data_IF_797056363152
#
_entry.id   IF_797056363152
#
_cell.length_a   1.000
_cell.length_b   1.000
_cell.length_c   1.000
_cell.angle_alpha   90.00
_cell.angle_beta   90.00
_cell.angle_gamma   90.00
#
_symmetry.space_group_name_H-M   'P 1'
#
loop_
_entity.id
_entity.type
_entity.pdbx_description
1 polymer ?
#
# COMPACT_ATOMS: atom_id res chain seq x y z
N UNK A 1 2.34 18.21 -18.70
CA UNK A 1 2.69 16.81 -17.41
C UNK A 1 1.55 15.92 -17.69
N UNK A 2 1.90 14.98 -17.06
CA UNK A 2 1.28 13.72 -16.97
C UNK A 2 1.08 14.05 -15.75
N UNK A 3 -0.48 13.81 -14.65
CA UNK A 3 -0.46 13.79 -13.35
C UNK A 3 -0.86 12.17 -12.84
N UNK A 4 -0.38 11.78 -11.89
CA UNK A 4 -0.90 10.72 -11.45
C UNK A 4 -1.06 10.27 -9.67
N UNK A 5 -2.39 9.70 -9.41
CA UNK A 5 -2.34 9.45 -8.14
C UNK A 5 -1.45 8.22 -8.16
N UNK A 6 -0.88 8.57 -6.94
CA UNK A 6 0.11 7.11 -6.24
C UNK A 6 -0.79 6.67 -4.60
N UNK A 7 -1.45 7.20 -4.10
CA UNK A 7 -1.90 6.31 -3.57
C UNK A 7 -3.65 6.65 -3.48
N UNK A 8 -4.15 5.14 -3.65
CA UNK A 8 -5.18 4.93 -4.50
C UNK A 8 -6.15 3.80 -3.62
N UNK A 9 -7.18 4.00 -2.81
CA UNK A 9 -8.33 2.67 -2.35
C UNK A 9 -9.03 2.53 -3.44
N UNK A 10 -9.46 1.19 -3.30
CA UNK A 10 -10.11 0.37 -3.85
C UNK A 10 -11.51 -0.15 -3.65
N UNK A 11 -12.27 -0.82 -4.11
CA UNK A 11 -13.67 -1.49 -3.30
C UNK A 11 -12.73 -2.70 -2.70
N UNK A 12 -11.91 -2.94 -2.62
CA UNK A 12 -11.19 -4.01 -1.18
C UNK A 12 -10.89 -3.33 -0.25
N UNK A 13 -10.20 -2.05 -0.12
CA UNK A 13 -10.47 -1.43 1.57
C UNK A 13 -11.79 -0.77 1.70
N UNK A 14 -12.28 -2.06 2.57
CA UNK A 14 -13.59 -2.33 2.56
C UNK A 14 -14.54 -1.27 3.35
N UNK A 15 -13.54 -0.21 4.05
CA UNK A 15 -14.12 0.27 4.87
C UNK A 15 -14.23 1.79 4.44
N UNK A 16 -13.39 2.35 3.39
CA UNK A 16 -13.49 3.67 2.84
C UNK A 16 -13.09 3.51 1.23
N UNK A 17 -12.61 2.40 0.48
CA UNK A 17 -12.47 2.51 -0.80
C UNK A 17 -13.60 2.25 -1.32
N UNK A 18 -13.92 3.42 -2.21
CA UNK A 18 -15.25 3.45 -3.11
C UNK A 18 -14.67 3.05 -4.95
N UNK A 19 -13.57 3.48 -5.00
CA UNK A 19 -13.26 3.28 -6.21
C UNK A 19 -13.48 1.54 -6.86
N UNK A 20 -14.23 1.32 -7.90
CA UNK A 20 -14.44 -0.29 -8.52
C UNK A 20 -13.28 0.04 -9.59
N UNK A 21 -12.53 -1.03 -9.77
CA UNK A 21 -11.37 -0.27 -10.53
C UNK A 21 -11.60 -0.38 -11.97
N UNK A 22 -12.83 -1.30 -12.57
CA UNK A 22 -12.74 -1.03 -13.80
C UNK A 22 -13.31 0.61 -14.30
N UNK A 23 -14.23 1.22 -13.20
CA UNK A 23 -14.57 2.65 -13.48
C UNK A 23 -13.70 3.58 -13.05
N UNK A 24 -12.72 3.02 -12.17
CA UNK A 24 -11.66 3.97 -12.31
C UNK A 24 -10.35 4.24 -12.97
N UNK A 25 -10.26 3.27 -13.47
CA UNK A 25 -9.08 2.95 -15.31
C UNK A 25 -9.97 3.57 -15.76
N UNK A 26 -11.06 3.65 -16.20
CA UNK A 26 -11.91 4.61 -17.27
C UNK A 26 -11.87 6.05 -17.04
N UNK A 27 -11.96 6.48 -15.33
CA UNK A 27 -12.16 7.84 -15.11
C UNK A 27 -10.25 8.35 -15.42
N UNK A 28 -9.25 7.62 -15.24
CA UNK A 28 -7.92 7.90 -15.23
C UNK A 28 -7.63 8.44 -16.49
N UNK A 29 -8.37 7.46 -17.69
CA UNK A 29 -8.17 7.48 -19.05
C UNK A 29 -8.77 8.84 -19.69
N UNK A 30 -9.82 8.91 -19.46
CA UNK A 30 -11.10 10.07 -19.71
C UNK A 30 -9.96 11.44 -18.97
N UNK A 31 -9.68 11.45 -17.82
CA UNK A 31 -8.65 12.41 -17.31
C UNK A 31 -7.79 13.02 -17.98
N UNK A 32 -6.81 12.18 -18.93
CA UNK A 32 -5.79 12.39 -19.92
C UNK A 32 -4.68 11.92 -18.71
N UNK A 33 -4.75 10.54 -18.05
CA UNK A 33 -3.86 10.64 -16.85
C UNK A 33 -3.54 9.44 -17.85
N UNK A 34 -2.02 8.92 -17.54
CA UNK A 34 -1.58 7.85 -18.48
C UNK A 34 -0.80 6.33 -17.60
N UNK A 35 -1.27 6.52 -16.19
CA UNK A 35 -0.67 5.80 -15.19
C UNK A 35 -1.97 5.66 -14.11
N UNK A 36 -2.31 4.02 -13.16
CA UNK A 36 -3.20 4.20 -12.27
C UNK A 36 -2.48 3.68 -11.28
N UNK A 37 -2.74 3.92 -9.91
CA UNK A 37 -1.56 3.24 -8.96
C UNK A 37 -2.93 1.96 -8.34
N UNK A 38 -2.62 1.39 -7.48
CA UNK A 38 -3.62 0.87 -6.34
C UNK A 38 -2.73 0.61 -5.05
N UNK A 39 -3.33 0.86 -3.96
CA UNK A 39 -2.45 0.86 -2.68
C UNK A 39 -3.93 0.30 -1.59
N UNK A 40 -4.65 -0.59 -1.78
CA UNK A 40 -5.33 -0.83 -0.66
C UNK A 40 -4.50 -1.26 0.69
N UNK A 41 -5.58 -0.73 1.43
CA UNK A 41 -5.01 -1.26 2.97
C UNK A 41 -4.48 -2.44 3.66
N UNK A 42 -3.72 -2.51 3.26
CA UNK A 42 -3.21 -4.04 4.09
C UNK A 42 -3.01 -5.31 3.20
N UNK A 43 -3.54 -4.91 1.51
CA UNK A 43 -4.03 -6.37 0.58
C UNK A 43 -3.56 -5.76 -0.69
N UNK A 44 -3.23 -6.88 -1.50
CA UNK A 44 -3.04 -7.07 -2.84
C UNK A 44 -4.13 -7.41 -3.23
N UNK A 45 -5.07 -7.61 -2.82
CA UNK A 45 -6.22 -8.65 -3.44
C UNK A 45 -6.31 -8.39 -4.82
N UNK A 46 -7.19 -6.78 -4.90
CA UNK A 46 -7.55 -6.00 -6.46
C UNK A 46 -6.09 -5.32 -7.27
N UNK A 47 -4.69 -5.99 -7.15
CA UNK A 47 -3.53 -6.11 -8.15
C UNK A 47 -3.83 -6.25 -9.44
N UNK A 48 -4.07 -7.58 -9.47
CA UNK A 48 -4.11 -8.50 -10.85
C UNK A 48 -5.52 -7.66 -11.59
N UNK A 49 -6.44 -7.47 -11.11
CA UNK A 49 -7.85 -7.11 -11.70
C UNK A 49 -7.31 -5.94 -12.44
N UNK A 50 -6.66 -4.73 -11.37
CA UNK A 50 -6.10 -3.38 -11.61
C UNK A 50 -5.13 -3.36 -12.37
N UNK A 51 -4.12 -4.21 -12.82
CA UNK A 51 -3.24 -4.52 -13.83
C UNK A 51 -3.99 -5.11 -15.15
N UNK A 52 -4.79 -5.61 -15.29
CA UNK A 52 -5.61 -6.32 -16.26
C UNK A 52 -6.19 -5.10 -16.87
N UNK A 53 -7.19 -4.48 -16.30
CA UNK A 53 -7.94 -3.54 -16.62
C UNK A 53 -6.74 -1.99 -17.23
N UNK A 54 -5.78 -2.06 -16.62
CA UNK A 54 -5.11 -1.21 -16.76
C UNK A 54 -4.43 -0.93 -18.13
N UNK A 55 -3.91 -2.46 -18.31
CA UNK A 55 -3.21 -2.55 -19.86
C UNK A 55 -3.99 -2.42 -20.54
N UNK A 56 -5.65 -2.95 -20.51
CA UNK A 56 -6.65 -3.19 -21.20
C UNK A 56 -7.31 -1.48 -21.69
N UNK A 57 -6.88 -0.46 -20.99
CA UNK A 57 -7.29 0.70 -20.99
C UNK A 57 -5.98 1.60 -21.95
N UNK A 58 -4.62 0.86 -22.09
CA UNK A 58 -3.40 1.59 -22.52
C UNK A 58 -2.92 2.31 -21.45
N UNK A 59 -3.17 1.96 -20.25
CA UNK A 59 -2.68 2.82 -18.90
C UNK A 59 -1.57 2.06 -18.49
N UNK A 60 -0.86 2.33 -17.98
CA UNK A 60 0.60 2.06 -17.03
C UNK A 60 -0.11 1.72 -15.89
N UNK A 61 -0.06 0.38 -15.30
CA UNK A 61 -0.66 0.02 -14.07
C UNK A 61 0.57 0.32 -12.66
N UNK A 62 0.37 1.25 -11.57
CA UNK A 62 1.37 0.79 -10.31
C UNK A 62 1.04 0.40 -9.43
N UNK A 63 1.80 -1.10 -9.10
CA UNK A 63 0.86 -1.78 -7.73
C UNK A 63 1.65 -1.51 -6.85
N UNK A 64 1.06 -1.24 -5.89
CA UNK A 64 1.21 -0.86 -4.54
C UNK A 64 0.15 -1.64 -3.36
N UNK A 65 0.57 -1.05 -2.06
CA UNK A 65 0.10 -1.47 -0.64
C UNK A 65 0.04 -0.87 0.33
N UNK A 66 -1.03 0.02 0.83
CA UNK A 66 -0.72 0.77 2.15
C UNK A 66 -0.92 -0.23 3.35
N UNK A 67 0.40 -0.41 3.62
CA UNK A 67 0.66 -1.60 4.85
C UNK A 67 0.86 -0.72 6.40
N UNK A 68 0.42 -1.83 7.13
CA UNK A 68 0.77 -1.56 8.17
C UNK A 68 1.82 -1.76 9.05
N UNK A 69 2.79 -0.77 9.74
CA UNK A 69 4.01 -0.88 10.34
C UNK A 69 3.76 -0.92 11.55
N UNK A 70 4.39 -2.11 12.41
CA UNK A 70 4.40 -2.00 13.51
C UNK A 70 5.18 -0.95 14.15
N UNK A 71 5.20 -0.60 15.72
CA UNK A 71 6.14 0.42 16.62
C UNK A 71 7.18 -0.30 16.89
N UNK A 72 7.24 -1.36 16.83
CA UNK A 72 8.22 -2.50 17.33
C UNK A 72 8.40 -3.85 16.06
N UNK A 73 8.21 -4.69 16.40
CA UNK A 73 8.18 -5.92 15.94
C UNK A 73 6.85 -6.59 15.87
N UNK A 74 6.43 -7.35 14.62
CA UNK A 74 5.45 -7.52 14.36
C UNK A 74 5.21 -9.07 14.71
N UNK A 75 5.97 -9.44 15.52
CA UNK A 75 5.93 -10.48 16.75
C UNK A 75 5.13 -10.09 18.06
N UNK A 76 5.10 -8.57 18.40
CA UNK A 76 4.54 -8.06 19.25
C UNK A 76 3.42 -7.85 18.97
N UNK A 77 2.41 -8.48 20.61
CA UNK A 77 0.94 -8.88 20.02
C UNK A 77 0.47 -8.29 21.72
N UNK A 78 1.00 -7.87 22.29
CA UNK A 78 1.07 -7.46 23.90
C UNK A 78 0.48 -6.32 23.91
N UNK A 79 1.01 -5.02 23.17
CA UNK A 79 0.65 -3.83 22.97
C UNK A 79 -1.04 -3.57 23.02
N UNK A 80 -1.75 -2.67 24.09
CA UNK A 80 -2.76 -3.07 25.04
C UNK A 80 -4.09 -2.03 23.44
N UNK A 81 -4.66 -1.59 24.24
CA UNK A 81 -5.78 -0.71 23.38
C UNK A 81 -5.91 0.37 22.47
N UNK A 82 -4.41 0.64 22.97
CA UNK A 82 -4.30 1.86 22.06
C UNK A 82 -4.42 2.12 20.69
N UNK A 83 -4.07 3.55 20.26
CA UNK A 83 -4.65 3.73 18.69
C UNK A 83 -3.46 3.47 17.94
N UNK A 84 -2.16 3.48 18.88
CA UNK A 84 -0.57 3.63 18.41
C UNK A 84 -0.34 1.93 17.98
N UNK A 85 -0.86 0.86 17.66
CA UNK A 85 -0.88 0.00 17.11
C UNK A 85 -0.37 -0.30 16.22
N UNK A 86 -0.03 0.52 15.10
CA UNK A 86 0.79 0.61 13.74
C UNK A 86 0.39 1.81 13.29
N UNK A 87 1.42 2.41 12.07
CA UNK A 87 1.28 3.68 11.89
C UNK A 87 1.00 2.88 10.40
N UNK A 88 0.92 3.52 9.00
CA UNK A 88 0.55 3.87 7.63
C UNK A 88 1.69 4.12 6.90
N UNK A 89 1.96 3.41 5.83
CA UNK A 89 3.06 3.09 4.65
C UNK A 89 2.83 2.89 3.29
N UNK A 90 2.66 3.32 2.42
CA UNK A 90 2.40 3.38 1.29
C UNK A 90 3.79 2.67 0.80
N UNK A 91 3.61 1.20 0.09
CA UNK A 91 4.73 0.81 -0.91
C UNK A 91 4.07 0.66 -2.15
N UNK A 92 4.79 0.88 -3.55
CA UNK A 92 5.03 0.41 -4.76
C UNK A 92 5.84 0.12 -5.21
N UNK A 93 5.39 -0.78 -6.05
CA UNK A 93 6.59 -1.44 -6.68
C UNK A 93 7.35 -1.12 -7.75
N UNK A 94 8.57 -1.00 -8.08
CA UNK A 94 9.55 -0.19 -9.27
C UNK A 94 9.10 -0.95 -10.47
N UNK A 95 9.73 -2.43 -10.27
CA UNK A 95 9.75 -3.35 -11.21
C UNK A 95 9.57 -4.88 -10.80
N UNK A 96 9.71 -5.87 -11.49
CA UNK A 96 9.42 -6.98 -11.47
C UNK A 96 10.04 -7.52 -9.83
N UNK A 97 11.07 -7.62 -9.48
CA UNK A 97 11.73 -7.67 -7.91
C UNK A 97 10.97 -7.08 -7.06
N UNK A 98 10.45 -5.75 -7.13
CA UNK A 98 9.76 -4.89 -6.34
C UNK A 98 8.42 -5.77 -5.90
N UNK A 99 7.80 -6.39 -7.29
CA UNK A 99 6.29 -6.86 -6.76
C UNK A 99 6.38 -8.12 -6.22
N UNK A 100 7.61 -8.57 -6.58
CA UNK A 100 7.70 -10.02 -5.52
C UNK A 100 7.99 -9.82 -4.15
N UNK A 101 8.90 -8.93 -3.99
CA UNK A 101 8.88 -8.38 -2.75
C UNK A 101 8.14 -7.62 -2.00
N UNK A 102 7.32 -6.73 -2.05
CA UNK A 102 6.11 -6.68 -2.11
C UNK A 102 5.22 -7.42 -1.92
N UNK A 103 4.78 -8.14 -2.62
CA UNK A 103 3.95 -9.75 -2.21
C UNK A 103 4.62 -10.24 -0.93
N UNK A 104 6.03 -10.86 -0.90
CA UNK A 104 6.33 -11.37 0.37
C UNK A 104 6.51 -10.35 1.75
N UNK A 105 6.08 -9.16 1.93
CA UNK A 105 6.21 -8.22 2.46
C UNK A 105 5.14 -8.09 3.17
N UNK A 106 3.72 -8.13 2.28
CA UNK A 106 2.17 -8.11 2.52
C UNK A 106 1.62 -9.89 3.24
N UNK A 107 2.23 -10.49 2.72
CA UNK A 107 2.13 -11.80 2.66
C UNK A 107 2.49 -12.26 4.40
N UNK A 108 4.15 -12.10 4.46
CA UNK A 108 4.24 -12.11 6.22
C UNK A 108 3.52 -11.09 6.85
N UNK A 109 3.17 -9.97 6.60
CA UNK A 109 2.03 -9.12 7.22
C UNK A 109 1.28 -10.07 7.86
N UNK A 110 0.23 -10.69 7.10
CA UNK A 110 -0.61 -11.49 7.38
C UNK A 110 -0.38 -12.94 8.50
N UNK A 111 1.03 -13.61 7.49
CA UNK A 111 1.32 -15.04 8.29
C UNK A 111 1.69 -14.91 9.75
N UNK A 112 2.52 -13.88 10.10
CA UNK A 112 3.34 -13.40 11.11
C UNK A 112 2.82 -12.39 12.15
N UNK A 113 2.62 -11.19 10.90
CA UNK A 113 2.00 -9.81 12.15
C UNK A 113 0.80 -9.90 12.62
N UNK A 114 0.17 -10.54 11.82
CA UNK A 114 -1.94 -9.83 12.07
C UNK A 114 -1.85 -9.72 13.82
N UNK A 115 -2.46 -8.81 13.89
CA UNK A 115 -2.70 -8.18 15.26
C UNK A 115 -3.78 -7.18 15.08
N UNK A 116 -5.29 -7.44 15.09
CA UNK A 116 -5.75 -6.66 14.70
C UNK A 116 -5.92 -6.44 13.11
N UNK A 117 -5.07 -5.78 12.34
CA UNK A 117 -4.24 -5.80 11.36
C UNK A 117 -2.98 -6.50 11.00
N UNK A 118 -2.80 -7.05 9.32
CA UNK A 118 -1.84 -7.80 9.00
C UNK A 118 -0.42 -6.78 8.98
N UNK A 119 0.12 -6.56 10.53
CA UNK A 119 1.29 -5.38 10.26
C UNK A 119 2.57 -5.93 10.05
N UNK A 120 3.33 -5.22 9.27
CA UNK A 120 4.73 -5.46 9.03
C UNK A 120 5.97 -4.31 9.62
N UNK A 121 6.83 -4.90 10.05
CA UNK A 121 8.21 -3.93 10.64
C UNK A 121 9.43 -3.46 10.02
N UNK A 122 10.12 -2.95 10.70
CA UNK A 122 10.93 -2.39 9.57
C UNK A 122 12.18 -3.46 9.87
N UNK A 123 11.95 -4.72 10.07
CA UNK A 123 13.08 -5.53 9.59
C UNK A 123 12.93 -6.15 8.68
N UNK A 124 11.59 -6.45 8.41
CA UNK A 124 11.16 -6.99 7.03
C UNK A 124 10.71 -6.16 5.76
N UNK A 125 11.27 -4.98 6.09
CA UNK A 125 11.10 -3.59 5.02
C UNK A 125 12.45 -3.60 4.75
N UNK A 126 13.72 -4.02 5.41
CA UNK A 126 14.90 -3.70 5.56
C UNK A 126 14.99 -5.14 4.22
N UNK A 127 14.41 -6.00 4.90
CA UNK A 127 15.22 -7.57 4.34
C UNK A 127 14.57 -7.28 2.37
N UNK A 128 13.16 -6.94 2.43
CA UNK A 128 12.73 -6.68 1.07
C UNK A 128 12.56 -5.35 0.50
N UNK A 129 13.41 -4.97 0.86
CA UNK A 129 12.98 -2.90 0.40
C UNK A 129 13.43 -2.96 -1.18
N UNK A 130 14.21 -4.03 -2.16
CA UNK A 130 15.24 -4.05 -3.10
C UNK A 130 13.80 -3.88 -4.07
N UNK A 131 13.78 -2.81 -4.88
CA UNK A 131 12.54 -2.29 -5.77
C UNK A 131 11.18 -1.65 -5.53
N UNK A 132 11.48 -1.28 -4.12
CA UNK A 132 10.01 -0.82 -3.52
C UNK A 132 10.38 0.53 -3.46
N UNK A 133 9.34 1.67 -3.99
CA UNK A 133 9.42 3.01 -3.50
C UNK A 133 8.35 3.07 -2.39
N UNK A 134 8.88 3.87 -1.46
CA UNK A 134 7.96 4.11 -0.72
C UNK A 134 7.57 5.57 0.26
N UNK A 135 6.25 5.57 0.20
CA UNK A 135 5.31 6.89 0.24
C UNK A 135 5.16 7.20 1.91
N UNK A 136 5.31 8.40 2.82
CA UNK A 136 4.75 8.29 3.84
C UNK A 136 2.83 8.47 4.11
N UNK A 137 2.44 7.94 3.18
CA UNK A 137 0.85 7.86 3.54
C UNK A 137 0.83 9.00 4.02
N UNK A 138 -0.24 9.24 5.07
CA UNK A 138 -1.35 9.55 5.71
C UNK A 138 -0.93 9.86 6.77
N UNK A 139 -1.86 10.93 7.72
CA UNK A 139 -1.37 11.81 9.02
C UNK A 139 -1.89 10.85 10.10
N UNK A 140 -1.74 9.10 9.81
CA UNK A 140 -1.27 8.46 10.48
C UNK A 140 0.12 7.22 10.32
N UNK A 141 0.74 8.24 9.16
CA UNK A 141 1.95 7.87 8.91
C UNK A 141 3.16 8.22 10.18
N UNK A 142 3.92 7.73 10.01
CA UNK A 142 5.20 7.65 11.21
C UNK A 142 5.44 9.05 11.18
N UNK A 143 6.37 9.40 9.98
CA UNK A 143 6.92 10.61 9.50
C UNK A 143 6.33 11.60 9.91
N UNK A 144 4.82 11.84 10.16
CA UNK A 144 3.80 13.42 10.44
C UNK A 144 3.49 12.88 11.75
N UNK A 145 3.44 11.75 12.59
CA UNK A 145 3.23 11.47 14.03
C UNK A 145 4.73 12.09 14.35
N UNK A 146 6.06 12.32 14.11
CA UNK A 146 6.96 12.62 14.54
C UNK A 146 7.06 14.65 14.82
N UNK A 147 5.71 14.51 15.81
CA UNK A 147 5.66 16.31 15.81
C UNK A 147 6.80 17.04 16.22
N UNK A 148 7.69 16.22 16.81
CA UNK A 148 9.13 16.62 17.76
C UNK A 148 10.66 16.70 17.10
N UNK A 149 10.58 17.35 15.77
CA UNK A 149 11.62 17.73 15.23
C UNK A 149 11.69 19.08 14.94
N UNK A 150 11.93 20.07 15.98
CA UNK A 150 11.66 21.42 15.50
C UNK A 150 13.43 21.78 17.16
#
# INVERSE_FOLDING_TARGET
MSFAHLHVHTEYSLLDGSNKIKEYVARVKELGMNSAAITDHGVMFGVIDCYRAAKAAGIKPILGCEVYVAPGSRFDKSSGASEDRYYHLVLLAENQKGYENLTKIVSRGFVEGYYYKPRVDMELLEEFHEGIIALSACLAGEVLDRKSVV
#
